data_IF_916109839114
#
_entry.id   IF_916109839114
#
_cell.length_a   1.000
_cell.length_b   1.000
_cell.length_c   1.000
_cell.angle_alpha   90.00
_cell.angle_beta   90.00
_cell.angle_gamma   90.00
#
_symmetry.space_group_name_H-M   'P 1'
#
loop_
_entity.id
_entity.type
_entity.pdbx_description
1 polymer ?
#
# COMPACT_ATOMS: atom_id res chain seq x y z
N UNK A 1 -42.43 8.97 11.97
CA UNK A 1 -41.53 8.53 11.04
C UNK A 1 -40.28 8.20 10.88
N UNK A 2 -40.21 6.49 10.71
CA UNK A 2 -38.84 5.73 10.57
C UNK A 2 -38.25 6.37 9.15
N UNK A 3 -36.79 7.27 9.33
CA UNK A 3 -36.22 7.50 8.57
C UNK A 3 -35.25 6.00 8.39
N UNK A 4 -35.94 5.47 7.03
CA UNK A 4 -34.95 4.36 6.19
C UNK A 4 -33.57 4.81 6.31
N UNK A 5 -32.07 4.12 6.73
CA UNK A 5 -31.31 4.49 6.47
C UNK A 5 -31.04 3.73 5.40
N UNK A 6 -30.78 4.28 3.93
CA UNK A 6 -30.67 3.54 2.73
C UNK A 6 -29.26 2.83 3.03
N UNK A 7 -28.92 1.56 3.33
CA UNK A 7 -27.62 1.18 3.22
C UNK A 7 -27.43 1.62 1.84
N UNK A 8 -26.40 2.39 1.46
CA UNK A 8 -25.79 2.40 -0.30
C UNK A 8 -24.37 1.58 0.25
N UNK A 9 -24.72 0.14 -0.09
CA UNK A 9 -23.21 -0.28 0.22
C UNK A 9 -22.11 0.13 -0.19
N UNK A 10 -21.81 1.46 -1.28
CA UNK A 10 -20.69 2.23 -1.83
C UNK A 10 -20.47 3.12 -0.95
N UNK A 11 -21.25 3.56 0.44
CA UNK A 11 -20.85 4.53 1.05
C UNK A 11 -19.81 4.69 2.37
N UNK A 12 -19.71 3.84 2.92
CA UNK A 12 -18.56 3.74 4.05
C UNK A 12 -17.12 4.07 3.48
N UNK A 13 -17.17 3.34 2.05
CA UNK A 13 -15.21 3.48 1.75
C UNK A 13 -14.67 4.70 1.32
N UNK A 14 -15.39 5.50 1.23
CA UNK A 14 -15.59 7.05 1.14
C UNK A 14 -14.90 7.87 1.98
N UNK A 15 -15.54 8.09 3.16
CA UNK A 15 -15.08 8.82 3.80
C UNK A 15 -13.52 8.18 4.41
N UNK A 16 -13.14 7.50 4.54
CA UNK A 16 -11.41 7.29 5.20
C UNK A 16 -10.64 7.17 3.92
N UNK A 17 -10.77 7.15 2.25
CA UNK A 17 -10.24 7.25 1.22
C UNK A 17 -9.45 8.97 1.26
N UNK A 18 -8.48 9.10 0.13
CA UNK A 18 -7.31 9.94 0.50
C UNK A 18 -6.72 10.69 1.89
N UNK A 19 -7.50 10.52 3.07
CA UNK A 19 -6.52 10.40 4.03
C UNK A 19 -5.58 10.09 5.09
N UNK A 20 -4.69 9.31 3.64
CA UNK A 20 -3.35 8.56 4.01
C UNK A 20 -3.70 7.60 4.67
N UNK A 21 -4.22 6.80 5.54
CA UNK A 21 -4.83 5.87 6.29
C UNK A 21 -3.88 4.64 5.66
N UNK A 22 -3.73 4.24 4.75
CA UNK A 22 -3.32 3.04 3.92
C UNK A 22 -1.27 3.51 4.16
N UNK A 23 -1.22 4.49 3.75
CA UNK A 23 0.27 4.78 3.61
C UNK A 23 0.35 4.76 5.12
N UNK A 24 0.46 5.34 6.01
CA UNK A 24 0.45 5.34 7.49
C UNK A 24 0.64 3.36 8.09
N UNK A 25 -0.62 2.63 8.00
CA UNK A 25 -0.99 1.57 8.20
C UNK A 25 0.76 0.39 7.32
N UNK A 26 1.05 0.82 6.03
CA UNK A 26 1.81 -0.10 5.38
C UNK A 26 3.27 0.49 5.44
N UNK A 27 3.23 1.89 5.67
CA UNK A 27 4.67 2.47 6.96
C UNK A 27 4.68 1.58 8.01
N UNK A 28 3.82 1.56 9.20
CA UNK A 28 4.06 0.60 9.86
C UNK A 28 4.61 -0.63 10.00
N UNK A 29 3.81 -1.44 8.93
CA UNK A 29 3.93 -2.61 8.88
C UNK A 29 5.19 -2.58 8.27
N UNK A 30 5.66 -2.12 7.20
CA UNK A 30 6.76 -2.18 6.80
C UNK A 30 8.24 -2.01 7.57
N UNK A 31 7.94 -1.15 8.98
CA UNK A 31 8.95 -1.17 9.66
C UNK A 31 8.68 -1.93 10.82
N UNK A 32 7.44 -2.63 10.96
CA UNK A 32 7.78 -4.13 12.34
C UNK A 32 8.46 -5.19 11.56
N UNK A 33 8.13 -5.05 10.06
CA UNK A 33 8.83 -6.20 8.94
C UNK A 33 10.18 -6.43 9.62
N UNK A 34 11.14 -5.00 9.16
CA UNK A 34 12.61 -5.16 9.14
C UNK A 34 12.66 -4.87 10.69
N UNK A 35 12.03 -5.02 11.57
CA UNK A 35 12.54 -5.45 13.10
C UNK A 35 13.48 -6.62 13.09
N UNK A 36 12.57 -7.83 12.25
CA UNK A 36 13.27 -9.27 12.21
C UNK A 36 14.49 -9.55 11.75
N UNK A 37 15.54 -9.67 12.55
CA UNK A 37 17.16 -10.07 12.26
C UNK A 37 17.45 -10.53 11.30
N UNK A 38 16.52 -11.23 10.46
CA UNK A 38 16.45 -11.70 9.31
C UNK A 38 16.12 -11.41 7.66
N UNK A 39 14.82 -10.90 8.10
CA UNK A 39 14.37 -10.09 6.87
C UNK A 39 15.53 -9.04 5.81
N UNK A 40 15.44 -10.09 4.47
CA UNK A 40 16.78 -8.87 3.84
C UNK A 40 15.78 -7.82 3.02
N UNK A 41 14.53 -8.34 2.18
CA UNK A 41 13.75 -7.75 1.12
C UNK A 41 12.23 -7.78 1.54
N UNK A 42 11.40 -7.12 1.38
CA UNK A 42 9.53 -7.00 0.88
C UNK A 42 9.61 -6.71 -0.86
N UNK A 43 8.39 -7.65 -1.20
CA UNK A 43 8.18 -8.07 -2.37
C UNK A 43 6.21 -7.66 -2.50
N UNK A 44 6.17 -6.62 -3.38
CA UNK A 44 4.69 -6.40 -3.44
C UNK A 44 4.64 -6.74 -4.83
N UNK A 45 3.40 -7.02 -5.12
CA UNK A 45 2.38 -6.57 -6.24
C UNK A 45 1.45 -5.36 -6.45
N UNK A 46 1.45 -4.91 -7.71
CA UNK A 46 -0.08 -3.99 -7.83
C UNK A 46 -0.76 -4.18 -9.37
N UNK A 47 -1.06 -4.16 -9.43
CA UNK A 47 -2.08 -3.52 -10.96
C UNK A 47 -1.58 -2.16 -11.38
N UNK A 48 -1.26 -2.45 -12.72
CA UNK A 48 -0.47 -1.09 -13.36
C UNK A 48 -1.09 0.24 -13.76
N UNK A 49 -2.55 -0.16 -13.60
CA UNK A 49 -4.16 0.88 -13.56
C UNK A 49 -4.11 1.52 -11.86
N UNK A 50 -3.53 0.72 -11.02
CA UNK A 50 -3.87 1.24 -10.04
C UNK A 50 -3.06 2.40 -9.23
N UNK A 51 -2.86 3.33 -10.15
CA UNK A 51 -2.12 4.63 -9.54
C UNK A 51 -2.59 4.99 -7.74
N UNK A 52 -3.43 4.78 -6.84
CA UNK A 52 -2.90 4.93 -5.73
C UNK A 52 -1.99 4.09 -5.07
N UNK A 53 -2.05 2.70 -5.13
CA UNK A 53 -1.15 1.78 -4.80
C UNK A 53 0.28 2.26 -5.02
N UNK A 54 0.29 2.25 -6.23
CA UNK A 54 1.62 2.60 -7.10
C UNK A 54 1.82 3.98 -6.40
N UNK A 55 1.32 5.11 -6.00
CA UNK A 55 1.94 5.86 -5.07
C UNK A 55 2.67 5.60 -3.54
N UNK A 56 1.96 4.62 -3.26
CA UNK A 56 2.37 4.45 -2.31
C UNK A 56 3.64 3.78 -2.05
N UNK A 57 3.70 2.62 -2.94
CA UNK A 57 5.20 1.80 -2.80
C UNK A 57 6.07 2.65 -3.52
N UNK A 58 5.93 3.83 -3.88
CA UNK A 58 6.92 4.17 -4.79
C UNK A 58 6.85 5.24 -3.14
N UNK A 59 6.12 6.00 -2.27
CA UNK A 59 6.55 6.79 -1.51
C UNK A 59 7.26 6.40 -0.03
N UNK A 60 7.06 5.17 -0.30
CA UNK A 60 7.74 3.91 0.60
C UNK A 60 9.32 3.92 0.34
N UNK A 61 9.79 4.61 -0.89
CA UNK A 61 10.87 3.95 -2.03
C UNK A 61 11.36 2.14 -2.23
N UNK A 62 10.06 1.75 -2.54
CA UNK A 62 10.62 0.54 -2.77
C UNK A 62 10.42 1.05 -5.06
N UNK A 63 11.80 -0.06 -5.08
CA UNK A 63 11.88 0.11 -6.64
C UNK A 63 11.15 -0.60 -7.46
N UNK A 64 10.84 -0.51 -8.67
CA UNK A 64 9.90 -1.49 -9.24
C UNK A 64 10.79 -2.11 -10.28
N UNK A 65 10.94 -3.82 -10.17
CA UNK A 65 12.22 -4.52 -10.34
C UNK A 65 11.56 -5.50 -11.26
N UNK A 66 10.22 -5.08 -11.97
CA UNK A 66 9.54 -6.57 -12.68
C UNK A 66 8.22 -5.73 -13.30
N UNK A 67 7.38 -5.86 -14.64
CA UNK A 67 6.44 -5.94 -15.35
C UNK A 67 6.01 -7.39 -15.64
N UNK A 68 5.08 -7.90 -15.64
CA UNK A 68 4.64 -9.13 -16.15
C UNK A 68 2.75 -8.72 -16.55
N UNK A 69 2.41 -8.36 -17.78
CA UNK A 69 1.51 -8.04 -18.27
C UNK A 69 0.95 -6.43 -17.46
N UNK A 70 -0.17 -6.35 -16.73
CA UNK A 70 -0.91 -5.64 -15.89
C UNK A 70 -0.59 -5.63 -14.32
N UNK A 71 0.45 -6.77 -14.49
CA UNK A 71 0.71 -6.51 -12.54
C UNK A 71 2.68 -6.39 -12.62
N UNK A 72 2.36 -4.99 -11.67
CA UNK A 72 4.09 -4.64 -11.53
C UNK A 72 4.43 -5.43 -10.28
N UNK A 73 5.62 -5.68 -10.32
CA UNK A 73 6.47 -6.19 -8.92
C UNK A 73 7.61 -5.20 -8.73
N UNK A 74 7.31 -5.13 -7.18
CA UNK A 74 7.96 -4.43 -6.26
C UNK A 74 9.15 -4.50 -5.22
N UNK A 75 10.14 -4.16 -4.96
CA UNK A 75 11.12 -4.18 -3.75
C UNK A 75 11.79 -3.40 -3.20
N UNK A 76 11.61 -3.49 -1.63
CA UNK A 76 12.26 -2.91 -0.72
C UNK A 76 13.03 -4.01 -0.06
N UNK A 77 14.55 -3.60 0.12
CA UNK A 77 15.55 -4.21 0.81
C UNK A 77 16.20 -3.36 2.03
N UNK A 78 16.35 -3.84 3.11
CA UNK A 78 17.05 -3.86 3.78
C UNK A 78 17.54 -2.47 4.23
N UNK A 79 19.22 -2.68 2.89
CA UNK A 79 19.85 -1.99 2.65
C UNK A 79 19.47 -0.93 2.28
N UNK A 80 18.35 -0.41 1.20
CA UNK A 80 18.12 0.85 0.52
C UNK A 80 17.65 1.69 1.22
N UNK A 81 17.32 1.10 2.64
CA UNK A 81 17.05 2.52 3.93
C UNK A 81 17.69 3.48 3.95
N UNK A 82 17.53 4.44 3.60
CA UNK A 82 18.03 5.88 4.24
C UNK A 82 17.19 6.15 5.59
N UNK A 83 17.71 6.31 6.41
CA UNK A 83 16.74 6.93 8.21
C UNK A 83 17.48 7.85 8.13
#
# INVERSE_FOLDING_TARGET
MLTQVACDKKSWFTHYNAQGFTFEAVKALVNFAFTGRELKRIIAHSPDERVASICILKKLAMRQIASDGKLLKWELKLESRQL
#
